data_IF_265300873075
#
_entry.id   IF_265300873075
#
_cell.length_a   1.000
_cell.length_b   1.000
_cell.length_c   1.000
_cell.angle_alpha   90.00
_cell.angle_beta   90.00
_cell.angle_gamma   90.00
#
_symmetry.space_group_name_H-M   'P 1'
#
loop_
_entity.id
_entity.type
_entity.pdbx_description
1 polymer ?
#
# COMPACT_ATOMS: atom_id res chain seq x y z
N UNK A 1 26.54 5.31 24.77
CA UNK A 1 25.80 6.62 24.16
C UNK A 1 25.78 6.21 22.99
N UNK A 2 24.69 4.93 22.67
CA UNK A 2 24.21 4.94 21.08
C UNK A 2 23.58 5.99 20.21
N UNK A 3 23.63 6.89 20.77
CA UNK A 3 23.14 7.86 19.25
C UNK A 3 24.90 8.83 18.97
N UNK A 4 25.71 9.17 19.93
CA UNK A 4 26.90 9.63 19.57
C UNK A 4 27.81 8.16 18.54
N UNK A 5 27.66 7.25 18.59
CA UNK A 5 28.23 6.32 17.51
C UNK A 5 27.52 6.54 16.22
N UNK A 6 26.56 6.97 15.95
CA UNK A 6 25.95 7.01 14.43
C UNK A 6 25.77 8.30 13.77
N UNK A 7 26.31 9.09 14.24
CA UNK A 7 26.29 10.55 13.78
C UNK A 7 27.20 11.07 12.88
N UNK A 8 28.20 10.37 12.78
CA UNK A 8 29.56 11.17 11.95
C UNK A 8 30.30 10.01 11.16
N UNK A 9 29.74 9.39 10.43
CA UNK A 9 30.30 8.12 9.33
C UNK A 9 29.19 8.12 8.18
N UNK A 10 29.31 8.90 7.36
CA UNK A 10 28.63 8.22 6.19
C UNK A 10 28.20 7.18 5.71
N UNK A 11 29.65 6.48 5.91
CA UNK A 11 30.20 4.84 5.52
C UNK A 11 29.43 3.96 6.01
N UNK A 12 29.75 4.16 7.62
CA UNK A 12 28.88 3.40 8.46
C UNK A 12 27.48 3.24 8.63
N UNK A 13 26.77 4.27 8.07
CA UNK A 13 25.44 4.72 7.74
C UNK A 13 25.27 4.01 6.54
N UNK A 14 25.81 4.38 5.51
CA UNK A 14 24.99 3.63 4.52
C UNK A 14 25.05 1.76 4.54
N UNK A 15 26.29 1.61 4.94
CA UNK A 15 26.35 0.37 5.62
C UNK A 15 25.54 -0.12 6.14
N UNK A 16 25.10 0.71 7.20
CA UNK A 16 23.70 0.06 8.05
C UNK A 16 22.32 -0.29 7.04
N UNK A 17 22.24 1.16 6.59
CA UNK A 17 21.42 1.29 5.67
C UNK A 17 21.09 0.34 4.84
N UNK A 18 22.45 -0.23 4.06
CA UNK A 18 22.78 -0.99 2.89
C UNK A 18 22.06 -2.51 3.51
N UNK A 19 22.86 -3.36 4.78
CA UNK A 19 21.96 -4.08 5.45
C UNK A 19 20.55 -4.04 5.77
N UNK A 20 19.74 -3.22 6.31
CA UNK A 20 18.50 -2.86 6.43
C UNK A 20 17.58 -3.18 5.43
N UNK A 21 17.97 -2.51 4.07
CA UNK A 21 17.60 -2.75 2.78
C UNK A 21 17.31 -3.97 2.31
N UNK A 22 18.68 -4.64 2.60
CA UNK A 22 18.48 -5.98 2.23
C UNK A 22 17.66 -7.11 2.84
N UNK A 23 17.99 -7.02 4.33
CA UNK A 23 16.85 -7.73 5.30
C UNK A 23 15.09 -7.09 4.85
N UNK A 24 14.48 -6.30 4.51
CA UNK A 24 13.47 -5.31 4.31
C UNK A 24 12.90 -5.94 3.18
N UNK A 25 14.08 -6.54 1.78
CA UNK A 25 13.31 -6.87 0.55
C UNK A 25 13.24 -8.16 0.58
N UNK A 26 14.16 -9.28 1.45
CA UNK A 26 14.09 -10.09 1.49
C UNK A 26 13.10 -10.55 3.00
N UNK A 27 12.24 -9.81 3.37
CA UNK A 27 11.08 -10.02 4.15
C UNK A 27 9.82 -9.82 3.62
N UNK A 28 9.65 -9.21 2.49
CA UNK A 28 8.54 -8.92 1.55
C UNK A 28 7.30 -10.42 1.63
N UNK A 29 6.48 -10.42 1.78
CA UNK A 29 5.58 -11.30 1.46
C UNK A 29 3.70 -10.66 1.90
N UNK A 30 3.11 -11.23 1.63
CA UNK A 30 2.02 -10.99 1.94
C UNK A 30 1.62 -11.58 3.44
N UNK A 31 0.67 -10.71 3.91
CA UNK A 31 0.29 -10.88 5.20
C UNK A 31 -0.42 -12.05 5.51
N UNK A 32 -0.49 -13.12 6.32
CA UNK A 32 -1.22 -14.23 6.64
C UNK A 32 -2.44 -14.65 6.23
N UNK A 33 -2.81 -15.13 5.50
CA UNK A 33 -4.25 -15.34 4.93
C UNK A 33 -4.46 -14.26 3.59
N UNK A 34 -3.98 -13.27 3.43
CA UNK A 34 -3.99 -12.08 2.40
C UNK A 34 -4.74 -12.74 0.93
N UNK A 35 -3.90 -13.31 0.73
CA UNK A 35 -3.87 -14.14 -0.97
C UNK A 35 -5.51 -15.19 -0.78
N UNK A 36 -5.95 -15.68 0.15
CA UNK A 36 -7.01 -16.37 0.41
C UNK A 36 -8.58 -15.96 0.46
N UNK A 37 -7.98 -14.52 1.51
CA UNK A 37 -8.99 -13.73 1.51
C UNK A 37 -9.20 -12.82 0.28
N UNK A 38 -8.59 -12.41 -0.37
CA UNK A 38 -8.59 -12.18 -1.94
C UNK A 38 -9.24 -13.26 -3.09
N UNK A 39 -9.21 -14.37 -2.87
CA UNK A 39 -9.58 -15.65 -3.74
C UNK A 39 -10.90 -15.63 -3.20
N UNK A 40 -11.13 -15.53 -1.89
CA UNK A 40 -12.93 -15.86 -1.32
C UNK A 40 -13.62 -14.48 -1.95
N UNK A 41 -13.34 -13.38 -1.76
CA UNK A 41 -14.06 -12.55 -2.37
C UNK A 41 -13.89 -12.26 -3.61
N UNK A 42 -12.95 -12.39 -4.39
CA UNK A 42 -13.51 -13.17 -5.95
C UNK A 42 -14.37 -14.00 -6.17
N UNK A 43 -14.20 -14.79 -5.42
CA UNK A 43 -15.29 -16.08 -5.87
C UNK A 43 -16.67 -15.94 -5.43
N UNK A 44 -17.16 -14.96 -4.38
CA UNK A 44 -18.05 -14.52 -4.04
C UNK A 44 -18.95 -13.22 -4.41
N UNK A 45 -18.09 -12.20 -5.00
CA UNK A 45 -18.14 -11.43 -5.78
C UNK A 45 -17.50 -11.11 -7.49
N UNK A 46 -18.05 -12.07 -8.06
CA UNK A 46 -17.48 -12.41 -9.79
C UNK A 46 -17.45 -11.09 -10.38
N UNK A 47 -16.22 -10.49 -11.07
CA UNK A 47 -16.16 -8.93 -11.50
C UNK A 47 -15.62 -8.02 -11.06
N UNK A 48 -15.16 -7.86 -9.15
CA UNK A 48 -14.89 -7.15 -8.20
C UNK A 48 -13.20 -7.31 -8.56
N UNK A 49 -12.93 -5.58 -9.02
CA UNK A 49 -11.18 -5.81 -8.60
C UNK A 49 -10.79 -5.23 -8.25
N UNK A 50 -9.57 -5.57 -7.67
CA UNK A 50 -8.40 -5.27 -6.30
C UNK A 50 -7.39 -4.27 -7.06
N UNK A 51 -7.28 -3.04 -6.58
CA UNK A 51 -6.27 -2.18 -6.67
C UNK A 51 -5.50 -2.05 -5.92
N UNK A 52 -4.06 -1.16 -5.53
CA UNK A 52 -3.32 -0.38 -4.64
C UNK A 52 -3.71 0.80 -4.95
N UNK A 53 -3.30 1.52 -3.79
CA UNK A 53 -3.15 3.17 -3.70
C UNK A 53 -2.18 3.13 -2.52
N UNK A 54 -0.96 3.58 -2.48
CA UNK A 54 0.05 3.97 -2.02
C UNK A 54 1.01 4.69 -1.65
N UNK A 55 1.16 5.26 -0.15
CA UNK A 55 2.22 6.53 -0.11
C UNK A 55 3.67 5.84 -0.31
N UNK A 56 3.78 5.58 -1.14
CA UNK A 56 5.23 5.01 -2.02
C UNK A 56 5.75 5.34 -3.37
N UNK A 57 7.25 4.61 -3.53
CA UNK A 57 7.53 4.86 -4.80
C UNK A 57 7.09 3.71 -5.37
N UNK A 58 6.94 3.82 -6.93
CA UNK A 58 6.61 2.98 -7.79
C UNK A 58 7.83 1.79 -8.05
N UNK A 59 9.25 1.66 -8.25
CA UNK A 59 10.24 1.17 -7.78
C UNK A 59 10.40 0.10 -6.59
N UNK A 60 10.04 0.16 -5.55
CA UNK A 60 9.78 -0.39 -4.31
C UNK A 60 8.37 -1.49 -4.36
N UNK A 61 6.77 -0.57 -4.86
CA UNK A 61 6.03 -1.04 -4.62
C UNK A 61 5.69 -2.29 -5.85
N UNK A 62 6.08 -2.47 -7.12
CA UNK A 62 5.86 -3.42 -7.98
C UNK A 62 6.87 -4.50 -7.34
N UNK A 63 8.16 -4.55 -7.38
CA UNK A 63 9.15 -5.30 -6.88
C UNK A 63 8.15 -6.60 -5.46
N UNK A 64 7.83 -5.90 -4.21
CA UNK A 64 7.29 -5.57 -3.33
C UNK A 64 5.85 -6.55 -3.62
N UNK A 65 4.76 -6.13 -4.50
CA UNK A 65 3.47 -6.55 -5.10
C UNK A 65 4.11 -8.53 -5.89
N UNK A 66 5.25 -8.30 -6.96
CA UNK A 66 5.80 -9.68 -7.19
C UNK A 66 6.15 -10.51 -5.96
N UNK A 67 7.00 -10.06 -4.73
CA UNK A 67 7.41 -10.72 -3.95
C UNK A 67 6.19 -11.60 -3.01
N UNK A 68 4.96 -10.85 -3.23
CA UNK A 68 3.56 -10.88 -2.54
C UNK A 68 3.13 -11.99 -2.93
N UNK A 69 3.75 -12.11 -4.04
CA UNK A 69 2.54 -13.12 -5.21
C UNK A 69 1.38 -12.20 -5.69
N UNK A 70 1.04 -11.29 -5.69
CA UNK A 70 -0.15 -10.21 -6.34
C UNK A 70 -0.02 -9.72 -7.60
N UNK A 71 0.71 -9.36 -8.48
CA UNK A 71 1.18 -9.15 -9.61
C UNK A 71 -0.18 -8.81 -10.53
N UNK A 72 -0.91 -9.98 -10.75
CA UNK A 72 -1.75 -10.17 -11.91
C UNK A 72 -3.47 -10.41 -11.29
N UNK A 73 -3.63 -9.97 -9.80
CA UNK A 73 -4.86 -9.69 -9.03
C UNK A 73 -4.75 -8.59 -8.99
N UNK A 74 -3.70 -7.27 -9.05
CA UNK A 74 -4.00 -5.72 -8.46
C UNK A 74 -3.64 -5.29 -9.65
N UNK A 75 -4.44 -4.29 -9.96
CA UNK A 75 -4.46 -3.29 -11.03
C UNK A 75 -6.07 -2.38 -10.54
N UNK A 76 -5.60 -1.09 -10.87
CA UNK A 76 -4.47 -0.87 -11.23
C UNK A 76 -3.26 -0.50 -9.36
N UNK A 77 -2.50 0.03 -10.05
CA UNK A 77 -1.15 0.43 -8.99
C UNK A 77 -0.48 1.64 -9.39
N UNK A 78 -1.38 2.37 -7.88
CA UNK A 78 -1.25 3.95 -8.02
C UNK A 78 -0.29 4.08 -6.56
N UNK A 79 0.96 4.43 -6.98
CA UNK A 79 2.03 5.13 -5.83
C UNK A 79 1.78 6.34 -6.02
N UNK A 80 2.35 7.19 -4.90
CA UNK A 80 2.28 8.40 -4.73
C UNK A 80 3.46 8.90 -5.06
N UNK A 81 4.97 8.37 -5.54
CA UNK A 81 6.15 8.94 -5.37
C UNK A 81 5.99 9.40 -7.03
N UNK A 82 5.05 8.84 -8.05
CA UNK A 82 4.71 9.17 -9.31
C UNK A 82 4.15 10.37 -9.35
N UNK A 83 3.66 10.76 -8.46
CA UNK A 83 2.19 11.99 -8.44
C UNK A 83 3.36 13.05 -7.43
N UNK A 84 2.47 14.41 -7.61
CA UNK A 84 2.77 15.43 -7.02
C UNK A 84 1.89 15.16 -5.84
N UNK A 85 1.21 14.71 -4.97
CA UNK A 85 0.01 14.63 -4.33
C UNK A 85 -0.32 13.05 -3.46
N UNK A 86 -0.57 12.54 -1.99
CA UNK A 86 0.12 11.81 -1.76
C UNK A 86 -1.39 11.38 -0.91
N UNK A 87 -1.71 9.95 -0.10
CA UNK A 87 -3.00 9.74 0.73
C UNK A 87 -2.51 10.60 2.02
N UNK A 88 -3.97 11.11 2.72
CA UNK A 88 -5.28 11.49 2.38
C UNK A 88 -5.56 12.16 1.34
N UNK A 89 -4.80 12.90 0.29
CA UNK A 89 -5.42 14.03 -0.68
C UNK A 89 -6.67 13.42 -1.37
N UNK A 90 -7.68 13.44 -1.68
CA UNK A 90 -9.02 12.80 -2.05
C UNK A 90 -8.00 12.34 -4.27
N UNK A 91 -7.15 13.60 -4.90
CA UNK A 91 -7.01 13.36 -6.13
C UNK A 91 -6.43 11.39 -6.16
N UNK A 92 -5.54 11.09 -4.63
CA UNK A 92 -4.92 10.06 -5.44
C UNK A 92 -6.12 8.89 -5.26
N UNK A 93 -6.97 9.03 -4.45
CA UNK A 93 -8.65 8.05 -4.59
C UNK A 93 -9.15 8.24 -5.93
N UNK A 94 -9.09 9.50 -5.92
CA UNK A 94 -10.22 9.35 -7.14
C UNK A 94 -9.40 9.01 -8.62
N UNK A 95 -8.12 8.93 -8.96
CA UNK A 95 -7.06 8.99 -9.63
C UNK A 95 -7.27 7.07 -9.87
N UNK A 96 -7.15 6.39 -8.51
CA UNK A 96 -7.04 4.86 -8.45
C UNK A 96 -9.17 4.49 -9.59
N UNK A 97 -9.69 5.22 -8.81
CA UNK A 97 -10.99 4.84 -9.15
C UNK A 97 -10.95 5.03 -10.92
N UNK A 98 -10.99 6.44 -11.65
CA UNK A 98 -10.59 6.65 -12.61
C UNK A 98 -10.05 5.29 -13.76
N UNK A 99 -9.08 4.97 -13.28
CA UNK A 99 -7.74 4.02 -13.49
C UNK A 99 -8.72 2.62 -13.54
N UNK A 100 -8.74 2.02 -12.39
CA UNK A 100 -9.80 1.34 -12.62
C UNK A 100 -11.56 0.97 -13.09
N UNK A 101 -11.46 2.22 -13.80
CA UNK A 101 -12.90 2.26 -14.75
C UNK A 101 -14.27 1.70 -13.51
N UNK A 102 -14.04 2.37 -12.25
CA UNK A 102 -15.08 2.32 -11.29
C UNK A 102 -15.65 3.80 -10.61
N UNK A 103 -17.04 4.09 -9.97
CA UNK A 103 -17.65 5.00 -9.80
C UNK A 103 -16.63 5.42 -8.24
N UNK A 104 -16.51 6.06 -7.88
CA UNK A 104 -16.08 5.98 -6.36
C UNK A 104 -17.19 5.85 -5.21
N UNK A 105 -18.48 5.88 -5.58
CA UNK A 105 -19.87 5.43 -5.03
C UNK A 105 -19.59 4.04 -4.98
N UNK A 106 -18.58 3.11 -5.81
CA UNK A 106 -18.89 1.54 -5.87
C UNK A 106 -18.11 1.09 -5.12
N UNK A 107 -16.75 1.99 -4.87
CA UNK A 107 -15.01 1.50 -4.20
C UNK A 107 -14.98 1.70 -2.91
N UNK A 108 -14.14 0.52 -2.04
CA UNK A 108 -13.82 0.77 -1.12
C UNK A 108 -12.40 0.82 -1.03
N UNK A 109 -11.95 1.50 0.20
CA UNK A 109 -10.43 1.51 0.29
C UNK A 109 -10.39 0.74 1.66
N UNK A 110 -8.99 -0.76 1.45
CA UNK A 110 -8.55 -0.80 2.56
C UNK A 110 -7.03 -0.65 3.35
N UNK A 111 -7.15 0.06 4.49
CA UNK A 111 -5.21 0.37 4.67
C UNK A 111 -5.69 0.09 6.40
N UNK A 112 -3.98 -0.05 6.60
CA UNK A 112 -3.78 0.18 8.25
C UNK A 112 -3.91 1.37 8.80
N UNK A 113 -3.97 2.59 8.00
CA UNK A 113 -3.58 3.77 8.92
C UNK A 113 -5.48 4.29 8.53
N UNK A 114 -5.66 4.56 9.88
CA UNK A 114 -7.13 5.52 10.10
C UNK A 114 -7.40 6.59 9.45
N UNK A 115 -6.14 7.50 9.67
CA UNK A 115 -6.99 8.66 8.59
C UNK A 115 -6.32 8.97 7.23
N UNK A 116 -5.47 8.15 6.70
CA UNK A 116 -4.66 8.14 5.66
C UNK A 116 -6.00 7.90 5.19
N UNK A 117 -5.70 6.07 5.00
CA UNK A 117 -6.76 4.86 4.33
C UNK A 117 -8.05 5.41 4.35
N UNK A 118 -8.93 4.49 5.61
CA UNK A 118 -10.23 4.79 5.92
C UNK A 118 -10.59 6.13 6.11
N UNK A 119 -10.47 7.17 6.53
CA UNK A 119 -11.34 8.50 6.51
C UNK A 119 -11.00 9.29 5.62
N UNK A 120 -9.43 9.07 5.17
CA UNK A 120 -9.16 9.38 3.77
C UNK A 120 -10.09 9.05 2.48
N UNK A 121 -10.45 7.71 2.26
CA UNK A 121 -11.29 7.47 1.55
C UNK A 121 -12.83 8.19 1.11
N UNK A 122 -12.98 7.76 2.60
CA UNK A 122 -14.77 8.42 2.51
C UNK A 122 -15.10 10.03 2.59
N UNK A 123 -14.28 10.97 2.91
CA UNK A 123 -13.79 12.50 3.07
C UNK A 123 -13.32 12.31 1.21
N UNK A 124 -12.43 11.48 0.76
CA UNK A 124 -12.47 11.74 -1.04
C UNK A 124 -13.84 11.40 -1.31
N UNK A 125 -15.30 10.81 -0.91
CA UNK A 125 -16.09 10.37 -1.59
C UNK A 125 -16.26 8.62 -2.03
N UNK A 126 -15.43 7.69 -1.43
CA UNK A 126 -15.45 6.54 -1.41
C UNK A 126 -16.62 5.89 -0.86
N UNK A 127 -17.37 4.87 -1.53
CA UNK A 127 -18.49 3.91 -0.56
C UNK A 127 -18.26 3.87 0.85
N UNK A 128 -16.30 3.46 0.93
CA UNK A 128 -16.63 3.46 1.78
C UNK A 128 -14.80 3.10 2.53
N UNK A 129 -14.38 3.37 3.42
CA UNK A 129 -13.05 3.12 4.63
C UNK A 129 -13.39 1.71 5.23
N UNK A 130 -12.50 1.17 5.11
CA UNK A 130 -12.23 0.34 6.16
C UNK A 130 -10.33 0.56 6.61
N UNK A 131 -10.72 0.39 7.93
CA UNK A 131 -9.29 0.34 8.54
C UNK A 131 -9.14 -0.97 9.40
N UNK A 132 -8.22 -1.66 8.63
CA UNK A 132 -8.03 -2.83 8.98
C UNK A 132 -6.60 -2.93 10.17
N UNK A 133 -6.89 -2.86 11.23
CA UNK A 133 -6.00 -3.59 12.17
C UNK A 133 -5.10 -4.69 12.42
N UNK A 134 -3.98 -5.21 12.08
CA UNK A 134 -3.64 -5.76 12.61
C UNK A 134 -2.73 -6.50 13.21
N UNK A 135 -2.78 -5.52 14.09
CA UNK A 135 -1.44 -5.54 15.20
C UNK A 135 -2.63 -5.11 16.85
N UNK A 136 -4.07 -4.62 16.33
CA UNK A 136 -4.89 -4.24 17.72
C UNK A 136 -4.45 -3.60 18.71
N UNK A 137 -4.00 -2.25 18.03
CA UNK A 137 -3.93 -0.55 18.68
C UNK A 137 -5.46 -0.01 18.95
#
# INVERSE_FOLDING_TARGET
DLAATLADDDAATDAWFGGYLTGYEASWRALPGAVAALDEIARRHPGLRFGVVTNGERSQQEPKIQAAGLTDRLSPVVCSGDLGFTKPDPRIFLLACRQAGADPADAVMVGDRLRTDAVGAVDAGLAGGVWFDALGD
#
